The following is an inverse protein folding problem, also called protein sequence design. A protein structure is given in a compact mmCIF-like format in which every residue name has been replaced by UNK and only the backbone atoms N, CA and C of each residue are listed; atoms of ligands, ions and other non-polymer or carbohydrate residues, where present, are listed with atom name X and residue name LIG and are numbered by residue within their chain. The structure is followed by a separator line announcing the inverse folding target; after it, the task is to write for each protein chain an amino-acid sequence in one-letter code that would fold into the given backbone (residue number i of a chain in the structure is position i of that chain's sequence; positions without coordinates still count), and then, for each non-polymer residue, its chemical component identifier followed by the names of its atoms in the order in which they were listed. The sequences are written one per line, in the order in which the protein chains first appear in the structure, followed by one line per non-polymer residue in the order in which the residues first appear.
data_IF_711671735972
#
_entry.id   IF_711671735972
#
_cell.length_a   1.000
_cell.length_b   1.000
_cell.length_c   1.000
_cell.angle_alpha   90.00
_cell.angle_beta   90.00
_cell.angle_gamma   90.00
#
_symmetry.space_group_name_H-M   'P 1'
#
loop_
_entity.id
_entity.type
_entity.pdbx_description
1 polymer ?
#
# COMPACT_ATOMS: atom_id res chain seq x y z
N UNK A 1 -27.53 -6.12 11.18
CA UNK A 1 -26.39 -6.44 10.49
C UNK A 1 -25.79 -6.49 9.91
N UNK A 2 -25.66 -7.40 9.13
CA UNK A 2 -24.57 -8.00 7.58
C UNK A 2 -25.00 -6.77 6.51
N UNK A 3 -25.76 -6.52 6.35
CA UNK A 3 -26.21 -5.19 5.68
C UNK A 3 -25.54 -4.02 5.89
N UNK A 4 -25.67 -3.45 6.78
CA UNK A 4 -25.25 -2.21 7.92
C UNK A 4 -23.36 -1.87 7.82
N UNK A 5 -22.80 -2.81 7.70
CA UNK A 5 -21.42 -3.08 7.92
C UNK A 5 -21.31 -3.03 6.75
N UNK A 6 -21.75 -3.65 5.57
CA UNK A 6 -21.57 -3.85 4.15
C UNK A 6 -21.98 -2.02 3.95
N UNK A 7 -22.62 -1.16 4.11
CA UNK A 7 -23.07 -0.24 3.64
C UNK A 7 -21.89 0.75 4.01
N UNK A 8 -21.44 0.83 5.47
CA UNK A 8 -20.41 1.27 6.26
C UNK A 8 -19.42 1.21 5.29
N UNK A 9 -18.51 0.35 4.79
CA UNK A 9 -17.69 -0.12 3.93
C UNK A 9 -17.99 0.19 2.60
N UNK A 10 -19.19 0.60 1.82
CA UNK A 10 -19.25 1.23 0.79
C UNK A 10 -19.65 2.93 0.73
N UNK A 11 -19.76 3.80 2.01
CA UNK A 11 -19.38 4.63 1.71
C UNK A 11 -18.29 5.59 1.16
N UNK A 12 -17.36 4.92 1.40
CA UNK A 12 -16.17 5.84 0.71
C UNK A 12 -16.52 5.55 -0.39
N UNK A 13 -16.80 4.90 -1.65
CA UNK A 13 -16.97 4.49 -2.76
C UNK A 13 -18.02 5.22 -3.31
N UNK A 14 -19.23 5.32 -2.48
CA UNK A 14 -20.66 6.35 -2.79
C UNK A 14 -20.34 7.49 -2.62
N UNK A 15 -18.74 8.17 -1.60
CA UNK A 15 -18.72 9.49 -1.72
C UNK A 15 -17.76 10.13 -2.87
N UNK A 16 -16.93 9.31 -3.58
CA UNK A 16 -16.29 9.10 -4.71
C UNK A 16 -16.69 8.96 -6.12
N UNK A 17 -18.10 8.62 -5.94
CA UNK A 17 -18.81 7.99 -7.14
C UNK A 17 -17.96 6.82 -8.16
N UNK A 18 -18.11 5.85 -7.27
CA UNK A 18 -17.14 4.50 -7.91
C UNK A 18 -18.07 3.80 -7.89
N UNK A 19 -19.41 3.59 -6.89
CA UNK A 19 -20.69 2.75 -7.04
C UNK A 19 -21.19 2.76 -8.29
N UNK A 20 -22.23 1.16 -9.17
CA UNK A 20 -22.61 1.70 -9.46
C UNK A 20 -23.99 1.92 -9.65
N UNK A 21 -25.14 2.20 -10.27
CA UNK A 21 -26.45 2.71 -9.66
C UNK A 21 -27.11 2.39 -9.01
N UNK A 22 -27.45 0.32 -9.43
CA UNK A 22 -27.78 -0.45 -8.93
C UNK A 22 -27.70 -0.16 -7.14
N UNK A 23 -26.02 -0.03 -6.96
CA UNK A 23 -25.80 -0.10 -5.32
C UNK A 23 -25.73 1.11 -5.05
N UNK A 24 -25.47 2.04 -5.84
CA UNK A 24 -26.19 3.61 -5.10
C UNK A 24 -27.37 3.75 -4.40
N UNK A 25 -28.11 3.23 -4.93
CA UNK A 25 -29.71 2.99 -5.35
C UNK A 25 -29.97 2.62 -3.77
N UNK A 26 -29.17 1.23 -3.28
CA UNK A 26 -29.03 0.65 -2.34
C UNK A 26 -28.72 1.05 -1.21
N UNK A 27 -27.54 2.26 -1.30
CA UNK A 27 -26.91 2.87 0.07
C UNK A 27 -27.89 3.76 0.04
N UNK A 28 -28.28 4.87 -1.14
CA UNK A 28 -29.19 6.31 -0.47
C UNK A 28 -30.66 5.03 -0.24
N UNK A 29 -31.48 4.36 -0.22
CA UNK A 29 -32.22 3.48 1.00
C UNK A 29 -31.69 3.39 2.10
N UNK A 30 -30.33 2.54 2.61
CA UNK A 30 -30.07 2.71 3.76
C UNK A 30 -30.03 3.97 4.65
N UNK A 31 -29.57 5.04 3.72
CA UNK A 31 -28.86 6.37 4.31
C UNK A 31 -30.25 6.90 4.72
N UNK A 32 -31.42 6.89 4.03
CA UNK A 32 -32.69 7.47 4.63
C UNK A 32 -33.13 6.83 6.29
N UNK A 33 -32.37 5.43 6.46
CA UNK A 33 -33.63 4.18 7.41
C UNK A 33 -32.54 4.86 8.42
N UNK A 34 -31.46 4.85 8.51
CA UNK A 34 -30.21 4.73 9.14
C UNK A 34 -29.18 6.08 9.63
N UNK A 35 -29.63 6.60 11.11
CA UNK A 35 -29.05 7.80 11.39
C UNK A 35 -27.39 7.55 11.34
N UNK A 36 -27.16 6.39 11.81
CA UNK A 36 -25.34 6.28 12.49
C UNK A 36 -24.45 6.26 11.15
N UNK A 37 -25.33 6.01 9.42
CA UNK A 37 -24.63 5.68 8.49
C UNK A 37 -24.33 6.89 7.99
N UNK A 38 -25.56 7.88 8.15
CA UNK A 38 -25.30 9.23 7.39
C UNK A 38 -25.05 10.17 8.40
N UNK A 39 -24.46 10.08 9.65
CA UNK A 39 -23.45 10.54 10.67
C UNK A 39 -22.06 10.41 10.04
N UNK A 40 -21.81 8.77 9.64
CA UNK A 40 -20.57 8.36 9.37
C UNK A 40 -20.21 9.08 8.18
N UNK A 41 -21.53 9.12 7.26
CA UNK A 41 -21.34 9.58 6.25
C UNK A 41 -20.49 11.59 6.31
N UNK A 42 -21.13 12.41 7.01
CA UNK A 42 -21.09 13.64 7.12
C UNK A 42 -19.58 13.85 7.67
N UNK A 43 -19.10 12.79 8.51
CA UNK A 43 -18.07 12.83 8.90
C UNK A 43 -17.09 12.94 8.26
N UNK A 44 -16.84 12.07 6.62
CA UNK A 44 -16.59 12.09 5.72
C UNK A 44 -16.03 13.02 4.75
N UNK A 45 -17.09 13.45 4.62
CA UNK A 45 -17.52 14.90 4.16
C UNK A 45 -16.86 15.69 4.78
N UNK A 46 -16.32 15.85 5.89
CA UNK A 46 -16.12 16.72 7.02
C UNK A 46 -14.41 16.90 6.55
N UNK A 47 -14.04 15.29 6.66
CA UNK A 47 -12.76 14.90 6.10
C UNK A 47 -11.66 15.32 5.14
N UNK A 48 -12.80 15.48 4.08
CA UNK A 48 -12.23 15.75 2.60
C UNK A 48 -12.71 17.43 2.65
N UNK A 49 -13.20 17.70 3.36
CA UNK A 49 -13.33 19.28 3.28
C UNK A 49 -11.72 20.00 3.42
N UNK A 50 -11.46 19.03 5.07
CA UNK A 50 -10.34 19.89 5.52
C UNK A 50 -9.11 19.69 4.64
N UNK A 51 -9.29 18.46 4.04
CA UNK A 51 -8.04 17.68 3.10
C UNK A 51 -8.06 18.60 1.84
N UNK A 52 -8.99 19.07 1.50
CA UNK A 52 -9.65 19.99 0.26
C UNK A 52 -8.95 21.45 0.66
N UNK A 53 -8.89 21.76 1.44
CA UNK A 53 -7.86 23.35 1.93
C UNK A 53 -6.84 23.47 2.47
N UNK A 54 -6.26 21.79 2.36
CA UNK A 54 -4.75 21.86 2.20
C UNK A 54 -3.71 21.85 0.36
N UNK A 55 -5.40 21.83 -0.20
CA UNK A 55 -4.75 21.53 -1.91
C UNK A 55 -3.92 23.25 -2.12
N UNK A 56 -2.86 23.50 -2.05
CA UNK A 56 -2.26 24.35 -2.87
C UNK A 56 -2.65 24.80 -4.41
N UNK A 57 -3.27 25.49 -5.12
CA UNK A 57 -3.19 25.31 -6.45
C UNK A 57 -1.81 25.54 -7.37
N UNK A 58 -1.25 24.84 -7.49
CA UNK A 58 -0.11 24.51 -7.87
C UNK A 58 0.07 25.92 -8.53
N UNK A 59 1.46 26.74 -8.53
CA UNK A 59 1.90 27.84 -9.09
C UNK A 59 1.99 27.76 -10.37
N UNK A 60 1.63 28.26 -11.34
CA UNK A 60 2.16 28.34 -13.21
C UNK A 60 3.42 28.31 -13.25
N UNK A 61 4.02 26.89 -13.07
CA UNK A 61 5.21 26.61 -13.12
C UNK A 61 6.27 26.94 -14.66
N UNK A 62 4.75 26.89 -15.39
CA UNK A 62 4.59 27.28 -16.83
C UNK A 62 5.49 28.30 -17.08
N UNK A 63 5.07 29.31 -16.26
CA UNK A 63 5.88 30.76 -16.70
C UNK A 63 7.14 31.08 -16.56
N UNK A 64 7.72 29.78 -15.38
CA UNK A 64 9.37 30.07 -14.28
C UNK A 64 10.30 28.60 -15.08
N UNK A 65 9.59 27.40 -15.21
CA UNK A 65 10.31 26.65 -15.64
C UNK A 65 10.67 26.09 -17.33
N UNK A 66 9.78 26.70 -17.63
CA UNK A 66 9.93 26.78 -19.76
C UNK A 66 11.04 27.88 -19.78
N UNK A 67 11.23 28.37 -19.94
CA UNK A 67 12.29 29.28 -20.50
C UNK A 67 13.75 28.50 -19.77
N UNK A 68 13.64 28.15 -18.34
CA UNK A 68 14.92 27.39 -17.75
C UNK A 68 15.66 25.92 -18.68
N UNK A 69 14.23 25.75 -19.00
CA UNK A 69 14.59 24.36 -19.79
C UNK A 69 15.16 24.60 -21.55
N UNK A 70 14.65 25.76 -21.98
CA UNK A 70 15.09 26.27 -23.26
C UNK A 70 16.61 26.69 -23.25
N UNK A 71 16.78 26.99 -22.02
CA UNK A 71 18.35 27.24 -22.17
C UNK A 71 19.31 26.23 -21.66
N UNK A 72 18.60 25.16 -21.29
CA UNK A 72 19.26 23.95 -20.95
C UNK A 72 19.18 22.96 -22.56
N UNK A 73 20.03 23.77 -23.57
CA UNK A 73 19.54 22.65 -24.51
C UNK A 73 20.06 21.07 -24.67
N UNK A 74 19.32 20.95 -25.91
CA UNK A 74 19.64 19.15 -26.02
C UNK A 74 20.17 18.22 -24.88
N UNK A 75 19.41 17.70 -23.90
CA UNK A 75 20.69 16.84 -23.23
C UNK A 75 20.50 15.54 -24.55
N UNK A 76 22.27 15.63 -24.95
CA UNK A 76 22.63 14.61 -25.79
C UNK A 76 22.14 13.36 -24.77
N UNK A 77 21.25 12.65 -24.95
CA UNK A 77 21.48 11.29 -24.93
C UNK A 77 22.23 10.75 -26.25
N UNK A 78 23.11 9.91 -25.26
CA UNK A 78 24.10 9.23 -26.23
C UNK A 78 23.29 8.17 -26.27
N UNK A 79 22.98 8.31 -27.64
CA UNK A 79 22.19 7.41 -28.72
C UNK A 79 22.88 6.38 -28.31
N UNK A 80 22.17 5.12 -27.05
CA UNK A 80 22.34 3.92 -26.61
C UNK A 80 22.80 3.10 -28.27
N UNK A 81 23.83 2.44 -28.36
CA UNK A 81 23.90 1.57 -29.81
C UNK A 81 22.97 0.85 -30.09
N UNK A 82 22.24 0.50 -31.04
CA UNK A 82 20.63 0.39 -31.51
C UNK A 82 21.05 -1.39 -30.71
N UNK A 83 19.93 -1.79 -30.41
CA UNK A 83 19.70 -3.12 -29.58
C UNK A 83 19.35 -4.02 -31.09
N UNK A 84 19.15 -3.81 -32.05
CA UNK A 84 18.92 -4.45 -33.17
C UNK A 84 20.03 -4.77 -33.93
N UNK A 85 21.58 -4.62 -33.64
CA UNK A 85 22.62 -4.88 -33.67
C UNK A 85 22.77 -6.58 -32.61
N UNK A 86 22.58 -6.62 -31.93
CA UNK A 86 22.76 -7.86 -30.76
C UNK A 86 21.35 -8.64 -31.07
N UNK A 87 20.37 -7.87 -31.61
CA UNK A 87 19.34 -9.02 -31.74
C UNK A 87 19.86 -9.73 -33.32
N UNK A 88 20.15 -9.33 -34.08
CA UNK A 88 20.81 -10.06 -35.44
C UNK A 88 21.41 -11.18 -35.23
N UNK A 89 22.97 -10.93 -34.29
CA UNK A 89 23.52 -11.96 -33.74
C UNK A 89 22.47 -12.88 -32.80
N UNK A 90 21.67 -13.09 -31.90
CA UNK A 90 20.77 -13.85 -31.55
C UNK A 90 19.83 -14.70 -32.46
N UNK A 91 19.96 -14.08 -34.06
CA UNK A 91 18.32 -14.57 -34.73
C UNK A 91 19.11 -15.23 -35.74
N UNK A 92 20.69 -15.68 -35.69
CA UNK A 92 20.80 -15.87 -37.41
C UNK A 92 20.83 -17.76 -36.78
N UNK A 93 20.40 -18.62 -37.88
CA UNK A 93 19.75 -19.52 -37.51
C UNK A 93 21.00 -20.85 -37.39
N UNK A 94 22.57 -20.07 -37.35
CA UNK A 94 23.03 -21.22 -37.22
C UNK A 94 23.94 -21.32 -36.11
N UNK A 95 23.03 -22.29 -35.42
CA UNK A 95 23.66 -23.36 -34.02
C UNK A 95 22.53 -24.40 -34.58
N UNK A 96 23.03 -25.39 -34.88
CA UNK A 96 23.10 -26.91 -35.12
C UNK A 96 22.45 -27.32 -33.74
N UNK A 97 21.36 -27.58 -33.39
CA UNK A 97 20.77 -29.04 -33.11
C UNK A 97 21.18 -29.11 -30.99
N UNK A 98 22.94 -28.79 -30.83
CA UNK A 98 23.42 -28.59 -29.45
C UNK A 98 22.65 -27.22 -28.76
N UNK A 99 22.30 -26.05 -29.00
CA UNK A 99 21.68 -25.08 -27.91
C UNK A 99 20.53 -25.68 -27.75
N UNK A 100 19.54 -25.87 -28.42
CA UNK A 100 17.88 -26.87 -28.12
C UNK A 100 18.19 -27.84 -26.87
N UNK A 101 19.05 -28.76 -27.16
CA UNK A 101 19.66 -29.24 -25.22
C UNK A 101 19.67 -28.46 -24.41
N UNK A 102 20.71 -27.84 -24.38
CA UNK A 102 21.46 -26.39 -23.46
C UNK A 102 19.88 -26.27 -22.94
N UNK A 103 19.20 -25.62 -24.11
CA UNK A 103 17.95 -25.09 -23.30
C UNK A 103 16.87 -25.86 -22.45
N UNK A 104 16.59 -26.75 -23.09
CA UNK A 104 15.67 -27.72 -22.27
C UNK A 104 16.37 -28.20 -21.27
N UNK A 105 17.47 -28.29 -21.01
CA UNK A 105 18.28 -28.64 -19.83
C UNK A 105 18.22 -27.31 -18.85
N UNK A 106 18.49 -26.56 -19.31
CA UNK A 106 18.56 -25.15 -18.32
C UNK A 106 17.13 -24.90 -17.48
N UNK A 107 16.20 -24.96 -18.80
CA UNK A 107 14.82 -25.12 -18.34
C UNK A 107 14.73 -26.23 -17.37
N UNK A 108 14.97 -27.28 -17.48
CA UNK A 108 14.50 -28.61 -16.61
C UNK A 108 15.11 -28.28 -15.33
N UNK A 109 16.45 -27.80 -15.28
CA UNK A 109 17.10 -27.91 -14.52
C UNK A 109 16.67 -26.18 -13.04
N UNK A 110 15.97 -25.61 -13.78
CA UNK A 110 15.23 -24.24 -12.94
C UNK A 110 13.97 -24.98 -12.58
N UNK A 111 13.19 -25.77 -13.51
CA UNK A 111 12.12 -26.45 -13.56
C UNK A 111 12.51 -27.30 -11.67
N UNK A 112 13.33 -28.38 -12.13
CA UNK A 112 13.97 -29.45 -10.69
C UNK A 112 13.92 -28.13 -9.97
N UNK A 113 14.71 -27.21 -9.58
CA UNK A 113 15.49 -25.98 -8.56
C UNK A 113 14.29 -25.57 -8.18
N UNK A 114 13.08 -25.05 -8.60
CA UNK A 114 12.12 -24.52 -8.06
C UNK A 114 10.76 -25.83 -7.61
N UNK A 115 10.93 -27.00 -7.78
CA UNK A 115 10.62 -28.13 -7.13
C UNK A 115 11.21 -28.73 -6.15
N UNK A 116 12.32 -28.46 -5.77
CA UNK A 116 13.36 -28.73 -5.04
C UNK A 116 14.17 -27.80 -4.22
N UNK A 117 14.03 -27.06 -4.63
CA UNK A 117 13.64 -25.65 -3.43
C UNK A 117 11.89 -25.96 -3.22
N UNK A 118 11.22 -26.34 -2.43
CA UNK A 118 10.17 -26.07 -1.64
C UNK A 118 10.51 -24.39 -1.26
N UNK A 119 10.05 -23.43 -1.83
CA UNK A 119 9.68 -21.68 -1.32
C UNK A 119 9.41 -22.69 0.25
N UNK A 120 9.83 -22.17 0.55
CA UNK A 120 9.99 -22.57 2.28
C UNK A 120 8.33 -21.43 2.63
N UNK A 121 7.30 -21.72 2.58
CA UNK A 121 5.66 -21.62 3.01
C UNK A 121 5.89 -20.50 3.72
N UNK A 122 6.73 -20.05 4.25
CA UNK A 122 6.70 -19.27 5.53
C UNK A 122 7.09 -17.74 5.36
N UNK A 123 7.24 -16.85 4.25
CA UNK A 123 7.75 -15.70 3.94
C UNK A 123 6.39 -15.08 3.46
N UNK A 124 5.27 -15.75 2.84
CA UNK A 124 4.16 -15.08 2.30
C UNK A 124 3.13 -14.44 3.45
N UNK A 125 3.37 -14.29 4.54
CA UNK A 125 3.01 -13.27 5.61
C UNK A 125 3.46 -11.69 6.14
N UNK A 126 4.41 -11.30 4.72
CA UNK A 126 5.07 -10.21 5.25
C UNK A 126 4.17 -9.32 4.21
N UNK A 127 3.38 -8.21 5.33
CA UNK A 127 2.68 -7.32 4.56
C UNK A 127 4.06 -6.69 3.80
N UNK A 128 3.71 -6.00 2.52
CA UNK A 128 4.77 -4.82 1.80
C UNK A 128 5.54 -4.03 2.27
N UNK A 129 4.28 -3.55 3.66
CA UNK A 129 4.65 -2.60 4.56
C UNK A 129 5.46 -3.09 5.84
N UNK A 130 5.69 -4.17 5.86
CA UNK A 130 6.61 -4.80 6.62
C UNK A 130 8.24 -5.01 6.26
N UNK A 131 8.53 -4.96 5.19
CA UNK A 131 9.44 -5.42 4.09
C UNK A 131 9.90 -3.70 3.83
N UNK A 132 8.86 -2.82 3.81
CA UNK A 132 9.53 -1.25 3.53
C UNK A 132 10.13 -0.75 4.70
N UNK A 133 9.62 -0.83 6.05
CA UNK A 133 9.91 -0.73 7.44
C UNK A 133 11.15 -1.42 7.89
N UNK A 134 11.28 -2.55 7.73
CA UNK A 134 12.71 -3.40 7.91
C UNK A 134 13.49 -2.74 7.12
N UNK A 135 13.76 -2.54 5.66
CA UNK A 135 14.24 -1.80 5.28
C UNK A 135 14.82 0.14 5.70
N UNK A 136 13.42 0.55 6.43
CA UNK A 136 13.78 2.19 6.79
C UNK A 136 13.92 1.67 8.22
N UNK A 137 14.40 0.95 9.08
CA UNK A 137 14.28 1.00 10.34
C UNK A 137 16.05 0.73 10.82
N UNK A 138 17.02 1.14 9.76
CA UNK A 138 18.05 1.13 10.18
C UNK A 138 18.48 1.99 11.71
N UNK A 139 17.98 2.42 11.98
CA UNK A 139 17.92 3.68 13.35
C UNK A 139 17.19 3.62 15.27
N UNK A 140 16.44 1.84 15.11
CA UNK A 140 15.64 2.51 16.55
C UNK A 140 16.07 1.75 17.43
N UNK A 141 17.39 1.26 17.36
CA UNK A 141 18.25 0.63 18.72
C UNK A 141 18.06 1.55 19.81
N UNK A 142 17.23 2.89 19.88
CA UNK A 142 17.04 4.14 21.14
C UNK A 142 15.56 4.15 20.33
N UNK A 143 15.06 3.63 20.42
CA UNK A 143 13.43 4.13 19.99
C UNK A 143 12.47 3.58 21.68
N UNK A 144 12.43 4.85 21.97
CA UNK A 144 11.60 4.12 23.58
C UNK A 144 10.25 3.40 23.13
N UNK A 145 9.36 3.53 22.38
CA UNK A 145 8.29 3.15 21.72
C UNK A 145 8.28 1.67 21.55
N UNK A 146 9.21 0.55 21.61
CA UNK A 146 9.84 -0.86 20.87
C UNK A 146 8.62 -1.91 22.22
N UNK A 147 7.50 -1.22 23.68
CA UNK A 147 7.58 -2.32 24.42
C UNK A 147 5.98 -2.57 24.40
N UNK A 148 5.40 -2.27 23.28
CA UNK A 148 4.09 -2.72 22.84
C UNK A 148 3.75 -3.77 21.51
N UNK A 149 4.38 -4.00 21.23
CA UNK A 149 3.79 -5.67 20.30
C UNK A 149 3.76 -6.47 21.14
N UNK A 150 2.76 -6.34 21.27
CA UNK A 150 2.19 -7.67 22.76
C UNK A 150 1.82 -8.83 21.09
N UNK A 151 2.91 -10.04 20.82
CA UNK A 151 2.19 -11.04 20.20
C UNK A 151 1.97 -12.02 20.90
N UNK A 152 0.20 -11.19 21.08
CA UNK A 152 -1.02 -12.54 21.58
C UNK A 152 -1.22 -13.29 20.18
N UNK A 153 -0.72 -14.71 20.03
CA UNK A 153 -0.85 -15.57 19.43
C UNK A 153 -2.40 -15.96 20.27
N UNK A 154 -3.20 -15.54 19.01
CA UNK A 154 -4.67 -16.50 19.86
C UNK A 154 -4.71 -18.38 20.17
N UNK A 155 -3.85 -18.42 21.15
CA UNK A 155 -4.04 -19.62 21.92
C UNK A 155 -4.96 -19.61 23.00
N UNK A 156 -6.28 -20.59 22.69
CA UNK A 156 -7.47 -20.89 23.06
C UNK A 156 -7.03 -22.01 24.50
N UNK A 157 -6.58 -20.86 25.83
CA UNK A 157 -7.09 -21.62 27.05
C UNK A 157 -6.96 -21.19 28.42
N UNK A 158 -8.05 -20.84 29.38
CA UNK A 158 -7.80 -20.46 30.07
C UNK A 158 -7.67 -19.39 31.21
N UNK A 159 -8.64 -18.59 31.87
CA UNK A 159 -8.74 -17.89 33.24
C UNK A 159 -7.27 -17.16 33.79
N UNK A 160 -7.65 -15.93 33.68
CA UNK A 160 -7.29 -14.88 34.62
C UNK A 160 -8.48 -13.77 35.11
N UNK A 161 -8.00 -13.64 36.17
CA UNK A 161 -9.29 -13.03 36.90
C UNK A 161 -9.10 -11.07 36.83
N UNK A 162 -10.56 -10.60 36.93
CA UNK A 162 -10.63 -9.19 36.75
C UNK A 162 -9.84 -8.86 37.89
N UNK A 163 -9.08 -7.28 36.96
CA UNK A 163 -8.78 -6.56 37.89
C UNK A 163 -8.58 -5.04 37.06
N UNK A 164 -9.31 -4.72 38.00
CA UNK A 164 -9.96 -3.01 37.57
C UNK A 164 -8.81 -2.12 37.39
N UNK A 165 -8.79 -1.75 36.13
CA UNK A 165 -8.37 -0.64 35.19
C UNK A 165 -8.76 0.46 35.88
N UNK A 166 -7.63 1.33 36.61
CA UNK A 166 -8.20 2.85 37.58
C UNK A 166 -7.93 3.32 36.13
N UNK A 167 -9.11 4.07 35.60
CA UNK A 167 -9.41 5.57 34.50
C UNK A 167 -8.25 6.35 35.07
N UNK A 168 -7.00 6.73 34.82
CA UNK A 168 -6.28 7.51 35.18
C UNK A 168 -6.41 8.98 34.45
N UNK A 169 -7.05 8.81 33.35
CA UNK A 169 -7.16 9.54 32.05
C UNK A 169 -7.00 11.31 32.68
N UNK A 170 -7.86 11.48 33.79
CA UNK A 170 -7.83 13.39 34.09
C UNK A 170 -6.32 13.49 34.66
N UNK A 171 -5.08 12.89 34.98
CA UNK A 171 -4.03 13.08 35.60
C UNK A 171 -3.21 13.43 34.56
N UNK A 172 -3.27 12.43 33.43
CA UNK A 172 -2.35 12.64 32.71
C UNK A 172 -2.99 14.15 31.53
N UNK A 173 -4.14 14.33 31.61
CA UNK A 173 -4.74 15.35 30.83
C UNK A 173 -4.16 17.26 31.74
N UNK A 174 -4.09 16.48 32.48
CA UNK A 174 -3.15 18.35 33.69
C UNK A 174 -2.27 17.89 33.46
N UNK A 175 -1.05 17.24 33.48
CA UNK A 175 0.00 17.13 33.12
C UNK A 175 0.61 17.95 31.08
N UNK A 176 0.29 17.55 30.30
CA UNK A 176 0.16 18.36 29.59
C UNK A 176 -0.94 19.38 28.86
N UNK A 177 -1.61 20.20 29.70
CA UNK A 177 -2.22 21.45 29.48
C UNK A 177 -2.02 22.56 30.26
N UNK A 178 -1.23 22.25 31.03
CA UNK A 178 -1.10 23.21 32.39
C UNK A 178 0.04 23.50 32.30
N UNK A 179 0.56 24.94 31.16
CA UNK A 179 1.31 26.25 31.65
C UNK A 179 1.67 26.45 29.92
#
# INVERSE_FOLDING_TARGET
MKNHDRIQNQLSAYLDNELSPEQRTIVETHLSECHECTDMLADFQRNRQWIGALTHEAPPIAGTVLPQLADRGPVRRKLLPSFGELWDWVCRPAISGVGALAMVSLVLALVYFNLMMPSSEDTYTSDPLDFYLAVHAEDTTYNPLHSYTVADSLGTDTNIPDTTVEDNTAFLLEVHLGD
#
